data_IF_365022691352
#
_entry.id   IF_365022691352
#
_cell.length_a   1.000
_cell.length_b   1.000
_cell.length_c   1.000
_cell.angle_alpha   90.00
_cell.angle_beta   90.00
_cell.angle_gamma   90.00
#
_symmetry.space_group_name_H-M   'P 1'
#
loop_
_entity.id
_entity.type
_entity.pdbx_description
1 polymer ?
#
# COMPACT_ATOMS: atom_id res chain seq x y z
N UNK A 1 24.16 -29.65 -98.07
CA UNK A 1 23.07 -30.27 -98.06
C UNK A 1 22.49 -31.99 -98.06
N UNK A 2 21.94 -31.96 -96.71
CA UNK A 2 21.76 -33.03 -96.40
C UNK A 2 20.53 -34.15 -97.45
N UNK A 3 21.19 -34.87 -97.85
CA UNK A 3 20.37 -35.46 -99.12
C UNK A 3 19.53 -37.06 -98.37
N UNK A 4 18.23 -36.64 -98.20
CA UNK A 4 17.53 -38.53 -98.25
C UNK A 4 16.98 -38.38 -96.80
N UNK A 5 16.58 -37.55 -95.71
CA UNK A 5 15.80 -37.80 -94.57
C UNK A 5 15.53 -36.51 -94.00
N UNK A 6 14.14 -37.01 -93.09
CA UNK A 6 13.65 -36.26 -92.41
C UNK A 6 14.87 -35.31 -91.50
N UNK A 7 14.66 -33.80 -91.59
CA UNK A 7 15.37 -33.37 -90.77
C UNK A 7 15.12 -33.15 -88.87
N UNK A 8 16.17 -33.19 -88.21
CA UNK A 8 16.62 -33.19 -86.35
C UNK A 8 14.77 -32.75 -86.02
N UNK A 9 14.71 -31.36 -87.06
CA UNK A 9 13.18 -30.61 -86.35
C UNK A 9 12.59 -31.11 -86.20
N UNK A 10 12.18 -31.52 -88.31
CA UNK A 10 11.26 -32.24 -88.33
C UNK A 10 10.72 -33.70 -87.42
N UNK A 11 11.66 -34.53 -87.14
CA UNK A 11 11.36 -35.78 -86.23
C UNK A 11 10.98 -34.96 -85.10
N UNK A 12 11.73 -33.71 -84.35
CA UNK A 12 10.94 -34.02 -83.10
C UNK A 12 9.68 -33.01 -83.19
N UNK A 13 9.46 -32.43 -83.99
CA UNK A 13 8.21 -31.83 -84.73
C UNK A 13 8.16 -30.12 -84.41
N UNK A 14 9.62 -29.62 -84.56
CA UNK A 14 10.46 -28.33 -83.88
C UNK A 14 9.76 -27.45 -85.41
N UNK A 15 9.18 -26.28 -85.50
CA UNK A 15 8.77 -25.78 -87.05
C UNK A 15 10.10 -24.76 -86.79
N UNK A 16 10.84 -24.08 -86.16
CA UNK A 16 11.79 -23.08 -85.61
C UNK A 16 12.37 -23.42 -84.67
N UNK A 17 13.75 -22.94 -84.49
CA UNK A 17 14.27 -22.82 -83.11
C UNK A 17 14.25 -21.62 -82.37
N UNK A 18 13.56 -21.59 -81.03
CA UNK A 18 13.35 -20.16 -80.15
C UNK A 18 14.39 -19.38 -79.83
N UNK A 19 14.44 -18.42 -80.00
CA UNK A 19 15.74 -17.77 -79.02
C UNK A 19 15.66 -17.62 -77.74
N UNK A 20 16.67 -17.71 -77.07
CA UNK A 20 16.43 -18.58 -75.53
C UNK A 20 16.70 -16.51 -74.75
N UNK A 21 15.87 -15.68 -74.13
CA UNK A 21 16.42 -14.54 -73.59
C UNK A 21 17.12 -14.56 -72.63
N UNK A 22 17.86 -15.48 -72.07
CA UNK A 22 18.74 -15.76 -70.72
C UNK A 22 20.40 -15.98 -71.51
N UNK A 23 20.29 -15.95 -73.04
CA UNK A 23 21.53 -16.62 -73.97
C UNK A 23 22.75 -15.39 -73.52
N UNK A 24 23.56 -14.98 -72.87
CA UNK A 24 25.00 -14.35 -72.31
C UNK A 24 24.56 -13.21 -71.32
N UNK A 25 23.91 -13.55 -70.47
CA UNK A 25 23.00 -13.05 -69.43
C UNK A 25 23.94 -13.91 -68.63
N UNK A 26 24.45 -12.52 -67.80
CA UNK A 26 25.71 -12.90 -66.46
C UNK A 26 24.65 -13.32 -65.55
N UNK A 27 24.87 -14.44 -64.84
CA UNK A 27 24.03 -15.25 -63.49
C UNK A 27 24.26 -14.01 -62.44
N UNK A 28 23.39 -12.98 -61.94
CA UNK A 28 23.91 -12.97 -60.52
C UNK A 28 23.06 -13.75 -59.44
N UNK A 29 24.10 -14.36 -58.76
CA UNK A 29 23.43 -14.68 -57.86
C UNK A 29 22.68 -13.91 -56.49
N UNK A 30 21.89 -14.79 -55.93
CA UNK A 30 20.94 -13.76 -55.29
C UNK A 30 21.74 -13.76 -53.52
N UNK A 31 22.58 -14.97 -53.40
CA UNK A 31 23.58 -14.88 -52.46
C UNK A 31 24.63 -13.65 -52.05
N UNK A 32 24.46 -12.95 -53.09
CA UNK A 32 26.04 -12.16 -53.26
C UNK A 32 25.34 -10.58 -53.48
N UNK A 33 24.08 -10.44 -52.79
CA UNK A 33 23.18 -9.12 -53.14
C UNK A 33 23.14 -8.75 -51.61
N UNK A 34 24.14 -7.84 -51.25
CA UNK A 34 23.88 -6.77 -50.61
C UNK A 34 22.89 -6.35 -50.05
N UNK A 35 22.22 -6.59 -49.21
CA UNK A 35 20.79 -5.04 -48.39
C UNK A 35 21.46 -4.00 -47.67
N UNK A 36 20.84 -3.13 -48.77
CA UNK A 36 21.64 -1.31 -47.84
C UNK A 36 23.10 -1.40 -48.08
N UNK A 37 23.64 -1.37 -48.83
CA UNK A 37 25.38 -1.01 -48.90
C UNK A 37 25.54 0.26 -48.43
N UNK A 38 24.66 1.17 -48.19
CA UNK A 38 24.87 2.26 -47.43
C UNK A 38 25.43 2.36 -46.14
N UNK A 39 24.40 1.37 -45.51
CA UNK A 39 24.32 1.41 -44.09
C UNK A 39 25.57 0.33 -43.43
N UNK A 40 25.90 -0.83 -44.85
CA UNK A 40 27.04 -1.44 -43.66
C UNK A 40 28.75 -0.57 -44.27
N UNK A 41 28.69 0.59 -45.09
CA UNK A 41 30.13 1.11 -45.32
C UNK A 41 30.17 2.43 -44.34
N UNK A 42 29.17 3.02 -43.32
CA UNK A 42 29.55 3.82 -42.65
C UNK A 42 29.53 3.79 -41.21
N UNK A 43 30.46 4.11 -40.28
CA UNK A 43 30.22 4.09 -38.92
C UNK A 43 29.21 3.75 -38.33
N UNK A 44 29.22 2.36 -37.29
CA UNK A 44 28.06 1.53 -36.97
C UNK A 44 27.53 2.84 -35.60
N UNK A 45 26.40 2.61 -34.46
CA UNK A 45 26.07 3.16 -33.96
C UNK A 45 26.98 2.87 -32.57
N UNK A 46 27.70 3.34 -31.60
CA UNK A 46 28.97 2.57 -30.95
C UNK A 46 27.47 2.49 -29.46
N UNK A 47 27.32 1.36 -29.03
CA UNK A 47 26.73 1.82 -27.73
C UNK A 47 27.93 1.02 -26.94
N UNK A 48 28.36 1.88 -25.55
CA UNK A 48 28.78 1.84 -24.63
C UNK A 48 28.41 0.73 -23.27
N UNK A 49 28.96 -0.24 -23.11
CA UNK A 49 29.17 -1.97 -22.74
C UNK A 49 29.16 -1.27 -20.79
N UNK A 50 28.23 -2.19 -19.82
CA UNK A 50 27.61 -1.73 -18.34
C UNK A 50 28.78 -1.97 -17.83
N UNK A 51 28.93 -0.74 -17.13
CA UNK A 51 30.59 -0.90 -16.05
C UNK A 51 29.86 -1.78 -14.93
N UNK A 52 29.85 -2.83 -14.87
CA UNK A 52 29.58 -3.35 -13.43
C UNK A 52 30.18 -3.31 -12.44
N UNK A 53 31.19 -3.63 -12.38
CA UNK A 53 32.17 -3.68 -11.18
C UNK A 53 33.17 -2.57 -10.79
N UNK A 54 32.90 -1.16 -11.54
CA UNK A 54 33.84 -0.52 -11.56
C UNK A 54 33.18 1.07 -9.97
N UNK A 55 34.54 1.03 -9.27
CA UNK A 55 34.21 2.40 -8.09
C UNK A 55 34.46 3.75 -8.56
N UNK A 56 34.57 3.74 -9.87
CA UNK A 56 34.85 5.05 -9.77
C UNK A 56 32.89 5.66 -10.37
N UNK A 57 32.91 7.17 -10.64
CA UNK A 57 32.13 7.51 -10.79
C UNK A 57 31.88 7.57 -12.61
N UNK A 58 32.69 6.32 -13.14
CA UNK A 58 31.81 6.34 -14.36
C UNK A 58 30.44 4.92 -14.49
N UNK A 59 30.87 4.14 -13.36
CA UNK A 59 29.25 3.59 -13.11
C UNK A 59 27.62 4.20 -12.97
N UNK A 60 27.85 5.46 -12.42
CA UNK A 60 26.65 5.79 -12.19
C UNK A 60 26.16 6.47 -12.69
N UNK A 61 24.61 6.80 -13.18
CA UNK A 61 24.07 7.59 -13.98
C UNK A 61 24.61 9.40 -13.64
N UNK A 62 25.08 9.45 -12.43
CA UNK A 62 25.06 11.06 -12.23
C UNK A 62 26.60 11.39 -12.89
N UNK A 63 27.46 12.31 -13.71
CA UNK A 63 28.80 12.54 -13.84
C UNK A 63 29.64 12.86 -12.95
N UNK A 64 28.89 13.53 -12.01
CA UNK A 64 29.48 13.96 -10.69
C UNK A 64 29.09 13.30 -9.47
N UNK A 65 29.68 12.69 -8.66
CA UNK A 65 29.29 12.74 -7.29
C UNK A 65 28.80 13.57 -6.69
N UNK A 66 27.48 13.44 -6.16
CA UNK A 66 26.87 14.99 -5.84
C UNK A 66 27.75 14.73 -3.64
N UNK A 67 27.94 15.37 -3.50
CA UNK A 67 28.22 15.01 -1.89
C UNK A 67 27.34 15.98 -1.00
N UNK A 68 26.67 15.47 0.06
CA UNK A 68 25.87 16.31 0.38
C UNK A 68 26.23 17.66 1.67
N UNK A 69 27.31 17.53 1.77
CA UNK A 69 27.82 18.27 2.65
C UNK A 69 29.37 19.32 1.89
N UNK A 70 28.81 19.50 0.58
CA UNK A 70 29.41 20.42 0.26
C UNK A 70 29.14 21.75 0.27
N UNK A 71 30.38 22.41 0.67
CA UNK A 71 29.78 24.11 1.22
C UNK A 71 29.04 24.22 2.54
N UNK A 72 29.02 23.23 3.25
CA UNK A 72 28.65 23.00 4.38
C UNK A 72 29.54 23.45 5.74
N UNK A 73 29.80 24.52 6.35
CA UNK A 73 30.49 24.99 7.76
C UNK A 73 31.05 23.86 8.42
N UNK A 74 31.46 23.01 8.69
CA UNK A 74 31.76 22.18 9.72
C UNK A 74 31.75 23.02 10.85
N UNK A 75 30.48 23.30 11.57
CA UNK A 75 30.18 24.26 12.91
C UNK A 75 30.12 23.41 13.87
N UNK A 76 30.98 23.36 14.91
CA UNK A 76 31.08 22.35 16.27
C UNK A 76 30.20 23.05 17.02
N UNK A 77 28.52 22.73 17.34
CA UNK A 77 27.99 23.51 18.22
C UNK A 77 28.44 23.50 19.48
N UNK A 78 29.33 22.32 20.00
CA UNK A 78 30.05 22.87 21.22
C UNK A 78 30.87 23.70 21.75
N UNK A 79 32.01 24.08 20.63
CA UNK A 79 32.65 25.18 20.49
C UNK A 79 32.22 26.62 20.55
N UNK A 80 30.65 26.12 19.43
CA UNK A 80 29.75 27.78 19.55
C UNK A 80 29.05 28.25 20.63
N UNK A 81 28.51 27.05 21.19
CA UNK A 81 28.37 27.12 22.58
C UNK A 81 29.12 27.95 23.69
N UNK A 82 30.47 27.35 23.30
CA UNK A 82 31.63 27.63 24.49
C UNK A 82 31.42 28.76 24.26
N UNK A 83 32.16 29.51 23.14
CA UNK A 83 32.21 30.94 22.51
C UNK A 83 31.27 31.91 22.88
N UNK A 84 30.36 31.39 22.76
CA UNK A 84 28.61 32.18 23.71
C UNK A 84 28.81 32.54 25.09
N UNK A 85 29.06 31.04 25.66
CA UNK A 85 29.44 31.61 27.35
C UNK A 85 30.38 32.46 27.39
N UNK A 86 31.30 32.38 27.09
CA UNK A 86 32.24 33.02 27.09
C UNK A 86 32.19 34.60 26.96
N UNK A 87 31.25 34.98 25.66
CA UNK A 87 30.77 36.43 25.68
C UNK A 87 30.10 36.80 26.45
N UNK A 88 29.05 36.08 27.11
CA UNK A 88 27.97 36.27 27.65
C UNK A 88 28.56 36.73 29.52
N UNK A 89 29.49 35.53 29.60
CA UNK A 89 30.49 35.89 30.81
C UNK A 89 31.27 36.85 31.19
N UNK A 90 31.90 37.90 29.69
CA UNK A 90 32.45 38.67 29.70
C UNK A 90 31.41 40.28 30.37
N UNK A 91 30.47 40.19 29.89
CA UNK A 91 29.45 41.34 30.17
C UNK A 91 28.89 40.86 31.35
N UNK A 92 29.04 40.17 32.28
CA UNK A 92 28.50 39.99 34.12
C UNK A 92 29.79 41.38 34.40
N UNK A 93 29.21 42.54 35.03
CA UNK A 93 30.22 43.45 35.66
C UNK A 93 30.19 42.91 37.24
N UNK A 94 29.63 41.96 37.57
CA UNK A 94 29.71 41.85 38.76
C UNK A 94 29.85 40.33 39.23
N UNK A 95 29.39 40.21 40.44
CA UNK A 95 29.14 38.74 41.11
C UNK A 95 27.93 38.07 40.45
N UNK A 96 27.67 36.32 40.27
CA UNK A 96 26.57 36.03 39.68
C UNK A 96 25.08 35.69 40.82
N UNK A 97 24.54 36.55 40.33
CA UNK A 97 22.89 36.33 41.40
C UNK A 97 23.08 35.17 41.74
N UNK A 98 23.16 35.40 43.12
CA UNK A 98 23.20 33.25 43.77
C UNK A 98 21.59 33.47 44.08
N UNK A 99 20.55 33.44 43.80
CA UNK A 99 18.96 33.38 44.62
C UNK A 99 19.79 32.47 45.52
N UNK A 100 18.79 33.52 46.99
CA UNK A 100 18.84 32.75 48.08
C UNK A 100 18.26 31.34 48.32
N UNK A 101 17.64 30.72 47.48
CA UNK A 101 17.07 29.22 47.87
C UNK A 101 16.72 28.94 46.19
N UNK A 102 17.52 27.79 45.46
CA UNK A 102 16.99 27.79 44.06
C UNK A 102 15.96 26.80 43.87
N UNK A 103 15.50 26.97 42.69
CA UNK A 103 14.05 26.22 42.89
C UNK A 103 13.77 25.17 43.33
N UNK A 104 12.92 24.84 44.46
CA UNK A 104 12.17 23.92 45.31
C UNK A 104 11.49 22.68 44.11
N UNK A 105 12.16 21.93 43.44
CA UNK A 105 11.44 21.09 43.09
C UNK A 105 10.71 20.32 43.59
N UNK A 106 9.16 20.06 42.90
CA UNK A 106 7.74 19.68 43.68
C UNK A 106 8.02 18.37 43.96
N UNK A 107 9.31 17.81 45.35
CA UNK A 107 8.98 16.72 46.20
C UNK A 107 8.01 16.37 46.77
N UNK A 108 6.75 15.84 46.01
CA UNK A 108 5.49 15.38 46.88
C UNK A 108 5.36 14.21 46.72
N UNK A 109 4.29 13.77 47.36
CA UNK A 109 4.23 11.86 47.57
C UNK A 109 4.23 11.24 46.12
N UNK A 110 5.32 10.69 45.87
CA UNK A 110 5.48 9.17 44.93
C UNK A 110 6.81 10.06 44.03
N UNK A 111 7.31 10.99 44.86
CA UNK A 111 8.98 11.91 43.95
C UNK A 111 10.26 10.88 44.65
N UNK A 112 11.01 10.45 43.79
CA UNK A 112 11.70 9.31 43.87
C UNK A 112 12.70 10.31 45.47
N UNK A 113 12.62 11.35 45.44
CA UNK A 113 13.37 12.24 46.72
C UNK A 113 12.84 12.42 47.83
N UNK A 114 11.35 12.23 47.65
CA UNK A 114 10.16 12.61 48.84
C UNK A 114 10.03 11.53 49.78
N UNK A 115 10.47 11.60 51.00
CA UNK A 115 10.31 10.93 52.20
C UNK A 115 8.95 10.73 53.08
N UNK A 116 7.99 11.07 51.99
CA UNK A 116 6.82 10.83 53.01
C UNK A 116 5.82 9.76 52.30
N UNK A 117 6.55 8.98 51.32
CA UNK A 117 5.95 7.59 50.95
C UNK A 117 6.91 6.85 51.64
N UNK A 118 6.02 6.11 52.17
CA UNK A 118 7.10 4.28 52.76
C UNK A 118 7.10 3.96 51.88
N UNK A 119 7.98 2.31 51.81
CA UNK A 119 8.73 1.61 50.95
C UNK A 119 6.93 1.58 49.80
N UNK A 120 7.03 1.32 48.70
CA UNK A 120 5.86 0.89 47.43
C UNK A 120 5.72 -0.58 47.80
N UNK A 121 4.73 -0.97 48.52
CA UNK A 121 4.57 -2.89 48.64
C UNK A 121 4.34 -3.43 47.28
N UNK A 122 4.41 -3.00 45.69
CA UNK A 122 4.63 -3.74 44.70
C UNK A 122 5.57 -3.79 43.90
N UNK A 123 6.77 -3.08 44.18
CA UNK A 123 7.87 -3.49 43.33
C UNK A 123 8.45 -4.39 44.35
N UNK A 124 7.66 -5.59 43.59
CA UNK A 124 8.43 -6.53 43.36
C UNK A 124 9.83 -6.97 42.20
N UNK A 125 10.77 -7.28 42.49
CA UNK A 125 11.60 -7.29 41.69
C UNK A 125 11.84 -8.92 40.65
N UNK A 126 10.52 -9.33 40.76
CA UNK A 126 10.29 -10.86 40.40
C UNK A 126 9.89 -10.02 38.63
N UNK A 127 9.94 -10.72 38.11
CA UNK A 127 9.64 -10.70 36.93
C UNK A 127 8.21 -11.46 36.43
N UNK A 128 7.26 -10.89 36.88
CA UNK A 128 5.99 -11.23 36.47
C UNK A 128 6.00 -11.60 35.07
N UNK A 129 5.63 -12.41 34.43
CA UNK A 129 4.59 -12.59 33.17
C UNK A 129 4.26 -11.48 32.61
N UNK A 130 4.63 -11.06 31.75
CA UNK A 130 3.71 -10.61 30.91
C UNK A 130 2.27 -10.80 30.58
N UNK A 131 1.46 -10.37 31.15
CA UNK A 131 0.09 -10.53 30.50
C UNK A 131 -0.12 -10.70 29.23
N UNK A 132 -1.23 -11.73 28.40
CA UNK A 132 -1.32 -11.67 27.08
C UNK A 132 -1.86 -10.93 26.48
N UNK A 133 -1.64 -10.05 25.43
CA UNK A 133 -2.13 -9.46 25.34
C UNK A 133 -3.28 -9.15 24.59
N UNK A 134 -4.37 -8.51 25.15
CA UNK A 134 -5.65 -8.48 25.14
C UNK A 134 -5.81 -7.60 23.89
N UNK A 135 -6.15 -7.59 22.63
CA UNK A 135 -6.60 -6.93 21.32
C UNK A 135 -7.71 -5.90 22.34
N UNK A 136 -8.09 -4.86 21.74
CA UNK A 136 -9.00 -3.36 21.90
C UNK A 136 -10.25 -4.31 21.32
N UNK A 137 -10.97 -4.44 22.49
CA UNK A 137 -12.58 -4.77 21.51
C UNK A 137 -13.05 -4.11 20.52
N UNK A 138 -13.88 -3.89 19.49
CA UNK A 138 -14.06 -3.61 18.59
C UNK A 138 -15.07 -2.20 18.79
N UNK A 139 -14.25 -1.02 18.98
CA UNK A 139 -15.21 0.53 18.67
C UNK A 139 -16.61 0.74 18.82
N UNK A 140 -16.97 0.99 20.17
CA UNK A 140 -18.88 0.72 19.97
C UNK A 140 -19.30 1.69 18.35
N UNK A 141 -19.57 1.35 17.56
CA UNK A 141 -20.06 1.90 16.36
C UNK A 141 -21.41 2.69 16.41
N UNK A 142 -20.82 3.51 17.02
CA UNK A 142 -22.19 5.02 17.45
C UNK A 142 -22.10 5.82 15.87
N UNK A 143 -23.11 5.15 14.94
CA UNK A 143 -23.95 5.76 13.99
C UNK A 143 -25.17 6.53 14.84
N UNK A 144 -24.68 7.57 14.86
CA UNK A 144 -25.69 8.56 14.79
C UNK A 144 -27.11 8.21 14.04
N UNK A 145 -28.49 7.83 14.40
CA UNK A 145 -29.21 7.51 13.62
C UNK A 145 -29.54 8.15 11.92
N UNK A 146 -29.96 7.92 11.30
CA UNK A 146 -30.22 8.59 9.67
C UNK A 146 -31.09 9.61 9.85
N UNK A 147 -31.55 10.27 11.48
CA UNK A 147 -33.20 11.00 11.34
C UNK A 147 -32.29 11.89 12.89
N UNK A 148 -31.42 13.22 12.42
CA UNK A 148 -31.22 13.96 13.30
C UNK A 148 -31.68 14.56 13.86
N UNK A 149 -32.10 14.05 15.33
CA UNK A 149 -32.63 14.98 16.09
C UNK A 149 -31.76 16.21 16.89
N UNK A 150 -31.81 17.42 16.70
CA UNK A 150 -30.54 18.73 17.20
C UNK A 150 -29.51 18.59 16.94
N UNK A 151 -28.89 19.70 16.67
CA UNK A 151 -29.30 21.05 16.34
C UNK A 151 -28.39 21.69 15.32
N UNK A 152 -28.75 22.14 14.09
CA UNK A 152 -27.80 23.09 13.17
C UNK A 152 -27.72 22.39 11.47
N UNK A 153 -28.19 21.89 10.70
CA UNK A 153 -28.08 22.03 9.67
C UNK A 153 -27.50 23.36 8.90
N UNK A 154 -26.50 23.41 7.78
CA UNK A 154 -25.74 24.56 7.31
C UNK A 154 -26.51 24.88 6.59
N UNK A 155 -27.55 26.07 6.35
CA UNK A 155 -27.69 26.46 5.20
C UNK A 155 -29.61 26.41 5.36
N UNK A 156 -30.30 26.37 6.55
CA UNK A 156 -31.52 26.67 7.42
C UNK A 156 -32.19 27.85 6.98
N UNK A 157 -31.19 29.04 7.07
CA UNK A 157 -31.94 30.23 7.04
C UNK A 157 -31.36 31.14 5.80
N UNK A 158 -32.60 32.35 5.41
CA UNK A 158 -32.03 32.87 4.41
C UNK A 158 -30.66 33.86 4.49
N UNK A 159 -30.04 33.42 3.29
CA UNK A 159 -28.34 33.94 3.30
C UNK A 159 -27.50 32.78 3.36
N UNK A 160 -26.51 33.18 2.14
CA UNK A 160 -25.21 32.41 2.42
C UNK A 160 -24.68 32.23 3.90
N UNK A 161 -24.28 31.26 4.09
CA UNK A 161 -23.80 30.30 5.89
C UNK A 161 -22.21 31.45 4.85
N UNK A 162 -21.96 32.21 6.26
CA UNK A 162 -20.69 32.85 6.04
C UNK A 162 -19.40 31.58 6.27
N UNK A 163 -18.64 31.84 5.41
CA UNK A 163 -17.18 31.04 5.14
C UNK A 163 -16.25 31.17 6.63
N UNK A 164 -15.83 29.91 7.24
CA UNK A 164 -15.36 29.97 8.39
C UNK A 164 -14.26 30.15 7.77
N UNK A 165 -13.46 32.11 8.64
CA UNK A 165 -12.16 32.22 8.62
C UNK A 165 -11.46 31.99 9.47
N UNK A 166 -10.22 31.15 9.20
CA UNK A 166 -9.33 30.27 9.99
C UNK A 166 -8.67 31.54 10.92
N UNK A 167 -8.93 31.31 12.55
CA UNK A 167 -8.63 32.05 13.59
C UNK A 167 -7.15 32.05 13.95
N UNK A 168 -6.70 33.28 14.06
CA UNK A 168 -5.30 33.79 14.34
C UNK A 168 -4.46 32.87 14.71
N UNK A 169 -4.99 32.16 15.91
CA UNK A 169 -4.20 30.80 16.64
C UNK A 169 -4.27 29.48 16.05
N UNK A 170 -5.21 29.09 14.61
CA UNK A 170 -4.77 27.94 14.08
C UNK A 170 -3.79 27.94 12.79
N UNK A 171 -2.87 29.07 12.78
CA UNK A 171 -2.19 29.61 11.99
C UNK A 171 -1.03 28.72 11.63
N UNK A 172 -0.59 28.07 13.08
CA UNK A 172 0.06 27.59 12.95
C UNK A 172 -0.25 25.71 12.68
N UNK A 173 -1.32 25.20 13.07
CA UNK A 173 -1.99 24.09 12.06
C UNK A 173 -2.26 24.24 10.97
N UNK A 174 -2.58 25.27 10.35
CA UNK A 174 -2.68 25.37 8.84
C UNK A 174 -1.43 25.31 8.18
N UNK A 175 -0.61 25.72 8.84
CA UNK A 175 1.15 26.01 7.91
C UNK A 175 1.68 24.67 8.22
N UNK A 176 0.94 23.68 9.54
CA UNK A 176 1.95 22.11 9.50
C UNK A 176 1.23 21.28 8.34
N UNK A 177 -0.54 21.58 8.45
CA UNK A 177 -1.61 20.57 7.56
C UNK A 177 -0.47 21.11 5.87
N UNK A 178 -0.44 22.13 5.71
CA UNK A 178 -0.60 22.62 4.08
C UNK A 178 1.59 22.21 4.20
N UNK A 179 2.45 22.42 4.89
CA UNK A 179 3.60 21.46 4.87
C UNK A 179 3.84 19.92 4.54
N UNK A 180 3.13 19.18 5.38
CA UNK A 180 2.40 17.47 5.18
C UNK A 180 1.72 17.73 4.06
N UNK A 181 1.06 18.34 3.31
CA UNK A 181 0.65 17.99 1.79
C UNK A 181 1.06 18.26 1.16
N UNK A 182 2.26 19.28 0.69
CA UNK A 182 3.42 19.37 0.27
C UNK A 182 4.54 18.46 -0.17
N UNK A 183 5.01 18.10 1.07
CA UNK A 183 5.52 16.68 1.32
C UNK A 183 5.24 15.36 0.84
N UNK A 184 4.08 15.59 1.29
CA UNK A 184 3.26 13.69 0.43
C UNK A 184 3.15 14.19 -0.93
N UNK A 185 2.89 15.36 -1.57
CA UNK A 185 2.37 15.45 -2.82
C UNK A 185 3.89 15.58 -3.76
N UNK A 186 5.12 15.69 -2.95
CA UNK A 186 6.36 15.66 -3.30
C UNK A 186 6.97 14.19 -3.57
N UNK A 187 6.43 13.00 -2.40
CA UNK A 187 6.80 11.94 -2.49
C UNK A 187 6.17 11.10 -3.61
N UNK A 188 7.05 10.94 -4.50
CA UNK A 188 6.67 9.85 -5.50
C UNK A 188 6.98 8.56 -5.03
N UNK A 189 5.87 7.78 -4.98
CA UNK A 189 5.52 6.31 -4.26
C UNK A 189 4.91 6.54 -3.32
N UNK A 190 4.89 5.15 -2.86
CA UNK A 190 4.55 4.47 -1.25
C UNK A 190 5.71 4.36 -0.65
N UNK A 191 5.02 4.39 0.63
CA UNK A 191 6.20 3.69 1.58
C UNK A 191 7.14 2.67 1.51
N UNK A 192 7.91 3.09 1.05
CA UNK A 192 8.97 1.90 1.31
C UNK A 192 8.31 0.93 2.06
N UNK A 193 8.34 -0.44 1.71
CA UNK A 193 7.99 -1.41 1.96
C UNK A 193 9.24 -2.10 2.20
N UNK A 194 9.97 -2.33 3.41
CA UNK A 194 11.33 -3.29 3.94
C UNK A 194 10.68 -4.67 3.60
N UNK A 195 10.78 -5.41 3.11
CA UNK A 195 10.50 -6.88 2.62
C UNK A 195 11.41 -7.42 4.10
N UNK A 196 11.82 -7.01 4.91
CA UNK A 196 12.75 -7.42 6.05
C UNK A 196 11.42 -7.22 7.62
N UNK A 197 10.62 -8.46 7.22
CA UNK A 197 10.29 -8.69 8.41
C UNK A 197 10.66 -8.53 9.84
N UNK A 198 10.57 -8.42 11.01
CA UNK A 198 11.44 -8.66 11.81
C UNK A 198 11.37 -10.01 11.98
N UNK A 199 12.30 -10.67 10.90
CA UNK A 199 12.97 -12.08 11.37
C UNK A 199 14.11 -11.99 12.03
N UNK A 200 14.21 -13.16 13.00
CA UNK A 200 15.66 -13.63 13.73
C UNK A 200 16.41 -13.63 12.88
N UNK A 201 16.37 -14.19 11.58
CA UNK A 201 17.70 -14.33 10.58
C UNK A 201 17.60 -13.91 9.69
N UNK A 202 18.94 -13.85 8.52
CA UNK A 202 18.68 -13.28 7.52
C UNK A 202 18.53 -14.25 6.01
N UNK A 203 18.37 -15.06 6.84
CA UNK A 203 17.28 -16.41 5.59
C UNK A 203 16.20 -17.22 6.64
N UNK A 204 15.60 -17.47 5.47
CA UNK A 204 14.44 -18.56 5.78
C UNK A 204 15.35 -19.83 6.61
N UNK A 205 14.70 -20.25 7.79
CA UNK A 205 15.18 -21.42 8.59
C UNK A 205 15.22 -22.74 7.85
N UNK A 206 15.59 -23.73 7.12
CA UNK A 206 15.69 -24.69 6.40
C UNK A 206 14.87 -25.83 7.31
N UNK A 207 14.70 -25.62 8.68
CA UNK A 207 14.31 -26.58 9.67
C UNK A 207 12.12 -26.39 9.79
N UNK A 208 12.43 -24.85 9.71
CA UNK A 208 10.66 -24.25 10.37
C UNK A 208 10.30 -23.30 9.05
N UNK A 209 8.86 -24.01 8.87
CA UNK A 209 8.61 -22.74 7.75
C UNK A 209 7.18 -22.40 8.38
N UNK A 210 7.52 -20.63 8.91
CA UNK A 210 6.87 -20.00 9.43
C UNK A 210 5.05 -19.40 8.42
N UNK A 211 5.31 -20.46 6.96
CA UNK A 211 3.99 -20.34 6.47
C UNK A 211 2.91 -20.93 6.82
N UNK A 212 2.27 -20.20 7.01
CA UNK A 212 0.49 -20.89 7.65
C UNK A 212 0.19 -22.09 6.70
N UNK A 213 0.27 -23.32 7.12
CA UNK A 213 -0.78 -24.33 6.08
C UNK A 213 -1.73 -23.53 5.37
N UNK A 214 -1.70 -24.45 3.90
CA UNK A 214 -2.78 -23.88 3.11
C UNK A 214 -4.51 -24.40 3.88
N UNK A 215 -5.19 -23.41 4.12
CA UNK A 215 -6.72 -23.89 4.65
C UNK A 215 -7.58 -24.91 4.00
N UNK A 216 -7.75 -26.14 5.22
CA UNK A 216 -8.34 -27.18 4.62
C UNK A 216 -9.23 -26.78 3.80
N UNK A 217 -9.26 -27.36 2.73
CA UNK A 217 -10.73 -27.62 1.71
C UNK A 217 -11.47 -28.13 2.36
N UNK A 218 -12.65 -27.11 2.56
CA UNK A 218 -13.94 -27.64 2.71
C UNK A 218 -14.59 -28.22 2.31
N UNK A 219 -15.39 -29.56 2.63
CA UNK A 219 -16.14 -30.68 1.78
C UNK A 219 -17.22 -29.21 0.92
N UNK A 220 -17.48 -29.84 -0.43
CA UNK A 220 -18.38 -28.65 -1.27
C UNK A 220 -20.07 -29.13 0.06
N UNK A 221 -20.42 -27.52 0.05
CA UNK A 221 -21.98 -27.62 0.52
C UNK A 221 -22.83 -28.52 0.30
N UNK A 222 -23.41 -29.32 0.97
CA UNK A 222 -24.47 -29.93 0.80
C UNK A 222 -25.78 -29.69 0.05
N UNK A 223 -25.95 -29.81 -1.32
CA UNK A 223 -27.33 -29.18 -1.86
C UNK A 223 -28.59 -29.42 -0.98
N UNK A 224 -29.18 -28.54 -0.57
CA UNK A 224 -30.29 -28.28 0.12
C UNK A 224 -31.49 -28.83 -1.06
N UNK A 225 -31.81 -29.84 -0.56
CA UNK A 225 -33.06 -30.50 -1.12
C UNK A 225 -34.14 -29.61 -0.92
N UNK A 226 -34.80 -28.69 -1.99
CA UNK A 226 -35.60 -28.00 -2.06
C UNK A 226 -37.40 -29.10 -1.83
N UNK A 227 -38.16 -27.80 -0.91
CA UNK A 227 -39.45 -28.74 -0.02
C UNK A 227 -40.43 -28.44 -1.52
N UNK A 228 -41.16 -29.71 -1.70
CA UNK A 228 -41.94 -29.81 -2.95
C UNK A 228 -42.68 -28.39 -2.99
N UNK A 229 -43.15 -27.99 -4.14
CA UNK A 229 -44.13 -26.73 -4.38
C UNK A 229 -45.64 -26.84 -3.65
N UNK A 230 -45.49 -26.16 -2.78
CA UNK A 230 -46.87 -26.16 -2.31
C UNK A 230 -47.63 -24.95 -2.65
N UNK A 231 -49.37 -25.05 -3.77
CA UNK A 231 -49.80 -23.92 -4.11
C UNK A 231 -50.55 -23.25 -2.76
N UNK A 232 -49.98 -21.83 -3.47
CA UNK A 232 -51.04 -20.65 -3.01
C UNK A 232 -52.42 -21.16 -2.86
N UNK A 233 -53.12 -21.61 -1.41
CA UNK A 233 -54.28 -21.50 -1.39
C UNK A 233 -55.28 -22.35 -2.24
N UNK A 234 -56.37 -23.47 -1.15
CA UNK A 234 -57.48 -24.34 -1.70
C UNK A 234 -58.13 -23.34 -2.13
N UNK A 235 -59.37 -24.14 -3.08
CA UNK A 235 -60.60 -23.56 -3.77
C UNK A 235 -61.38 -23.38 -3.31
N UNK A 236 -62.00 -22.30 -3.85
CA UNK A 236 -62.86 -21.34 -3.14
C UNK A 236 -64.11 -21.95 -3.18
N UNK A 237 -64.56 -21.93 -1.39
CA UNK A 237 -65.73 -23.56 -1.42
C UNK A 237 -67.45 -21.85 -1.73
N UNK A 238 -68.20 -22.99 -2.87
CA UNK A 238 -69.41 -22.36 -2.92
C UNK A 238 -70.12 -22.31 -2.03
N UNK A 239 -71.18 -20.90 -1.49
CA UNK A 239 -71.59 -20.53 -0.43
C UNK A 239 -72.95 -21.22 -0.88
N UNK A 240 -73.63 -22.39 -0.25
CA UNK A 240 -74.94 -22.62 -0.47
C UNK A 240 -75.47 -22.87 1.66
N UNK A 241 -76.47 -21.77 1.73
CA UNK A 241 -77.10 -21.64 3.07
C UNK A 241 -77.97 -23.16 3.57
N UNK A 242 -77.79 -22.90 5.24
CA UNK A 242 -78.25 -24.04 5.66
C UNK A 242 -77.48 -24.40 6.65
N UNK A 243 -77.49 -23.65 8.10
CA UNK A 243 -78.33 -24.23 9.13
C UNK A 243 -78.13 -25.76 9.89
N UNK A 244 -78.51 -25.31 11.26
CA UNK A 244 -78.30 -25.94 12.48
C UNK A 244 -76.59 -26.17 12.47
N UNK A 245 -76.49 -26.36 14.02
CA UNK A 245 -76.90 -26.39 15.64
C UNK A 245 -75.88 -27.34 16.11
N UNK A 246 -76.19 -26.89 17.46
CA UNK A 246 -75.61 -27.71 18.17
C UNK A 246 -73.63 -27.59 18.57
N UNK A 247 -73.01 -27.78 19.55
CA UNK A 247 -73.70 -27.87 20.85
C UNK A 247 -72.23 -28.66 21.43
N UNK A 248 -71.95 -27.58 22.38
CA UNK A 248 -70.41 -28.51 23.45
C UNK A 248 -69.31 -28.52 23.35
N UNK A 249 -68.09 -28.93 23.96
CA UNK A 249 -68.18 -27.95 25.68
C UNK A 249 -66.78 -28.53 26.29
N UNK A 250 -66.32 -28.03 27.51
CA UNK A 250 -65.67 -28.29 27.82
C UNK A 250 -63.92 -27.50 27.47
N UNK A 251 -63.71 -26.66 28.77
CA UNK A 251 -63.20 -26.88 30.07
C UNK A 251 -61.58 -27.06 30.26
N UNK A 252 -61.13 -25.83 31.68
CA UNK A 252 -59.88 -26.07 32.08
C UNK A 252 -58.73 -25.27 31.22
N UNK A 253 -58.36 -23.84 31.79
CA UNK A 253 -58.08 -23.07 33.06
C UNK A 253 -56.89 -24.54 33.85
N UNK A 254 -55.57 -23.18 33.71
CA UNK A 254 -54.45 -23.30 34.23
C UNK A 254 -53.72 -24.98 34.45
N UNK A 255 -52.50 -24.79 34.85
CA UNK A 255 -51.60 -24.08 35.74
C UNK A 255 -50.16 -23.51 35.97
N UNK A 256 -49.18 -23.00 35.72
CA UNK A 256 -47.64 -22.89 36.21
C UNK A 256 -47.06 -23.69 37.24
N UNK A 257 -46.27 -24.06 36.75
CA UNK A 257 -45.17 -24.48 37.46
C UNK A 257 -45.11 -25.75 38.46
N UNK A 258 -43.79 -25.93 39.16
CA UNK A 258 -42.12 -25.18 38.69
C UNK A 258 -41.26 -26.12 38.86
N UNK A 259 -39.82 -25.07 38.79
CA UNK A 259 -38.78 -25.65 38.94
C UNK A 259 -38.28 -27.27 39.08
N UNK A 260 -37.17 -27.29 38.25
CA UNK A 260 -35.78 -27.54 39.16
C UNK A 260 -34.70 -27.56 38.01
#
# INVERSE_FOLDING_TARGET
>A
MPSGGKSDMERIGLFSEMSYVTIGDKYESRYMRHFNEAASKNRQMLSEGSKTLSALQAGYFDPRFKRIFEGEAYSNPVQLRRRYRLAESKKNLGKAFLPSNGDKLPCGLGSYYGTIGGPVSYFSAQLKARERYVPPGKNFYTSPGKKGTGYGYANLTIGEQYPHEADGYELEKIIARKAREEHKRLVKGGPFKTNMYPLEYFDMNPYFNDKPLPPVKKPPPEKQIAPPFKPSSPAKKYLGKGEEVDGNEYVGEELRGPKK
#
